data_IF_354966879949
#
_entry.id   IF_354966879949
#
_cell.length_a   1.000
_cell.length_b   1.000
_cell.length_c   1.000
_cell.angle_alpha   90.00
_cell.angle_beta   90.00
_cell.angle_gamma   90.00
#
_symmetry.space_group_name_H-M   'P 1'
#
loop_
_entity.id
_entity.type
_entity.pdbx_description
1 polymer ?
#
# COMPACT_ATOMS: atom_id res chain seq x y z
N UNK A 1 -16.03 -28.18 1.60
CA UNK A 1 -14.67 -27.18 1.19
C UNK A 1 -15.10 -25.80 0.23
N UNK A 2 -14.63 -24.99 0.20
CA UNK A 2 -14.97 -24.00 -0.90
C UNK A 2 -13.97 -23.73 -1.68
N UNK A 3 -13.82 -23.40 -2.83
CA UNK A 3 -12.78 -23.53 -4.18
C UNK A 3 -12.42 -22.70 -3.78
N UNK A 4 -10.32 -23.26 -3.70
CA UNK A 4 -9.45 -22.61 -3.18
C UNK A 4 -8.80 -20.39 -3.90
N UNK A 5 -8.74 -19.69 -2.72
CA UNK A 5 -9.00 -18.18 -3.09
C UNK A 5 -7.52 -18.15 -4.59
N UNK A 6 -8.00 -17.53 -5.49
CA UNK A 6 -7.59 -16.99 -6.51
C UNK A 6 -7.06 -15.87 -6.66
N UNK A 7 -6.05 -15.25 -6.59
CA UNK A 7 -5.69 -13.76 -6.81
C UNK A 7 -4.91 -13.58 -8.07
N UNK A 8 -6.08 -12.67 -8.69
CA UNK A 8 -5.81 -12.09 -10.05
C UNK A 8 -4.96 -10.78 -10.53
N UNK A 9 -4.93 -10.28 -8.95
CA UNK A 9 -4.67 -8.74 -9.31
C UNK A 9 -4.36 -8.46 -8.36
N UNK A 10 -3.21 -7.60 -8.05
CA UNK A 10 -2.32 -6.62 -6.91
C UNK A 10 -1.99 -4.98 -7.23
N UNK A 11 -2.47 -4.27 -6.59
CA UNK A 11 -2.19 -2.57 -7.26
C UNK A 11 -1.91 -1.98 -5.29
N UNK A 12 0.14 -1.45 -5.75
CA UNK A 12 0.24 -1.07 -6.42
C UNK A 12 0.75 -2.39 -6.75
N UNK A 13 1.41 -2.80 -7.95
CA UNK A 13 2.39 -4.46 -8.22
C UNK A 13 3.98 -3.91 -7.84
N UNK A 14 4.15 -2.47 -6.91
CA UNK A 14 5.62 -2.66 -6.76
C UNK A 14 5.66 -1.99 -5.08
N UNK A 15 6.66 -1.59 -4.83
CA UNK A 15 6.65 -0.69 -3.51
C UNK A 15 7.79 -0.85 -2.53
N UNK A 16 8.26 -0.24 -2.12
CA UNK A 16 9.08 -0.40 -0.63
C UNK A 16 8.13 -0.68 0.69
N UNK A 17 8.96 -1.69 1.21
CA UNK A 17 8.02 -2.48 2.52
C UNK A 17 7.19 -1.52 3.40
N UNK A 18 5.96 -2.29 3.33
CA UNK A 18 5.21 -1.27 3.93
C UNK A 18 4.02 -0.41 3.00
N UNK A 19 4.35 -0.76 2.04
CA UNK A 19 3.42 -0.31 1.19
C UNK A 19 1.88 -1.00 0.98
N UNK A 20 0.93 0.31 1.50
CA UNK A 20 -0.42 -0.75 1.26
C UNK A 20 -0.77 -1.43 -0.21
N UNK A 21 -0.75 -2.30 -0.01
CA UNK A 21 -1.50 -3.15 -1.15
C UNK A 21 -2.79 -3.30 -0.87
N UNK A 22 -3.39 -3.88 -2.60
CA UNK A 22 -4.74 -3.88 -2.52
C UNK A 22 -4.99 -4.90 -3.30
N UNK A 23 -5.26 -5.99 -3.09
CA UNK A 23 -5.11 -7.42 -3.64
C UNK A 23 -6.48 -7.75 -4.19
N UNK A 24 -6.84 -8.27 -5.31
CA UNK A 24 -7.68 -8.43 -6.09
C UNK A 24 -7.76 -9.97 -6.64
N UNK A 25 -9.28 -10.73 -6.24
CA UNK A 25 -9.24 -12.16 -6.64
C UNK A 25 -10.75 -12.40 -6.31
N UNK A 26 -10.61 -13.84 -6.28
CA UNK A 26 -11.94 -14.60 -6.09
C UNK A 26 -11.62 -15.32 -5.22
N UNK A 27 -13.02 -15.72 -4.16
CA UNK A 27 -13.06 -16.71 -3.25
C UNK A 27 -11.82 -16.22 -2.02
N UNK A 28 -11.79 -15.29 -2.01
CA UNK A 28 -11.22 -14.63 -0.97
C UNK A 28 -11.26 -14.50 0.47
N UNK A 29 -12.37 -15.55 0.61
CA UNK A 29 -12.84 -15.77 1.88
C UNK A 29 -13.72 -15.18 2.44
N UNK A 30 -14.93 -15.81 2.85
CA UNK A 30 -16.66 -15.40 3.43
C UNK A 30 -16.83 -14.67 4.02
N UNK A 31 -15.56 -14.04 5.26
CA UNK A 31 -15.87 -13.20 6.58
C UNK A 31 -14.44 -13.22 6.63
N UNK A 32 -14.24 -12.07 7.74
CA UNK A 32 -12.94 -11.68 7.82
C UNK A 32 -12.35 -12.49 8.91
N UNK A 33 -12.86 -13.81 9.69
CA UNK A 33 -12.62 -14.61 10.47
C UNK A 33 -12.07 -16.01 9.89
N UNK A 34 -12.82 -16.19 8.79
CA UNK A 34 -12.26 -17.21 7.25
C UNK A 34 -11.14 -16.68 6.60
N UNK A 35 -10.18 -15.76 6.66
CA UNK A 35 -9.10 -15.09 6.38
C UNK A 35 -7.86 -15.97 7.40
N UNK A 36 -6.99 -17.14 6.85
CA UNK A 36 -6.32 -17.84 7.99
C UNK A 36 -5.16 -17.70 7.73
N UNK A 37 -4.18 -17.00 6.49
CA UNK A 37 -3.11 -17.03 6.24
C UNK A 37 -2.74 -15.59 4.55
N UNK A 38 -1.75 -14.95 5.09
CA UNK A 38 -1.84 -13.93 3.95
C UNK A 38 -0.18 -13.85 3.56
N UNK A 39 0.53 -14.31 2.63
CA UNK A 39 2.01 -14.35 2.41
C UNK A 39 1.63 -13.15 1.33
N UNK A 40 3.18 -12.28 1.16
CA UNK A 40 3.09 -11.51 0.10
C UNK A 40 4.81 -11.16 0.11
N UNK A 41 5.15 -12.01 -1.26
CA UNK A 41 6.46 -12.16 -1.45
C UNK A 41 7.51 -12.93 -0.41
N UNK A 42 6.51 -14.09 -0.49
CA UNK A 42 7.29 -15.06 1.32
C UNK A 42 7.32 -14.03 2.35
N UNK A 43 6.81 -13.43 2.75
CA UNK A 43 6.34 -12.56 3.84
C UNK A 43 4.98 -12.65 4.80
N UNK A 44 4.99 -13.24 5.77
CA UNK A 44 3.74 -13.63 6.66
C UNK A 44 2.80 -11.90 6.62
N UNK A 45 2.18 -11.68 5.80
CA UNK A 45 1.26 -10.16 5.97
C UNK A 45 0.20 -10.00 6.86
N UNK A 46 -0.77 -11.85 7.51
CA UNK A 46 -1.74 -11.44 8.09
C UNK A 46 -2.06 -10.08 8.96
N UNK A 47 -1.07 -10.33 9.99
CA UNK A 47 -1.57 -8.90 10.94
C UNK A 47 -1.82 -7.68 10.35
N UNK A 48 -1.68 -6.76 9.12
CA UNK A 48 -2.18 -6.26 8.32
C UNK A 48 -3.12 -6.43 7.47
N UNK A 49 -3.38 -7.62 6.80
CA UNK A 49 -4.74 -8.18 6.22
C UNK A 49 -5.86 -7.45 6.72
N UNK A 50 -6.45 -6.78 6.25
CA UNK A 50 -8.01 -6.31 5.96
C UNK A 50 -8.41 -6.64 5.05
N UNK A 51 -9.42 -7.93 5.53
CA UNK A 51 -10.62 -8.32 4.47
C UNK A 51 -11.74 -7.16 4.41
N UNK A 52 -11.79 -6.92 3.23
CA UNK A 52 -13.04 -6.04 2.52
C UNK A 52 -14.29 -6.91 2.00
N UNK A 53 -14.08 -7.97 1.14
CA UNK A 53 -14.81 -8.95 0.38
C UNK A 53 -14.49 -10.02 0.06
N UNK A 54 -15.28 -10.52 -0.62
CA UNK A 54 -14.96 -11.76 -0.70
C UNK A 54 -13.73 -11.74 -2.16
N UNK A 55 -13.79 -10.85 -3.07
CA UNK A 55 -12.89 -10.32 -3.98
C UNK A 55 -11.50 -9.37 -3.65
N UNK A 56 -11.63 -8.67 -2.45
CA UNK A 56 -10.89 -8.01 -2.09
C UNK A 56 -10.41 -8.06 -0.38
N UNK A 57 -9.05 -7.84 -0.82
CA UNK A 57 -8.57 -7.50 0.57
C UNK A 57 -7.12 -6.52 0.69
N UNK A 58 -7.35 -5.64 1.32
CA UNK A 58 -5.91 -4.48 1.69
C UNK A 58 -5.45 -5.42 2.83
N UNK A 59 -3.70 -5.06 2.44
CA UNK A 59 -2.69 -5.78 3.09
C UNK A 59 -1.48 -4.72 3.25
N UNK A 60 -0.51 -4.99 4.17
CA UNK A 60 0.60 -4.13 3.48
C UNK A 60 1.58 -5.19 3.54
N UNK A 61 2.95 -4.57 2.44
CA UNK A 61 3.78 -5.69 1.95
C UNK A 61 4.70 -5.91 3.13
N UNK A 62 5.47 -6.84 3.54
CA UNK A 62 6.47 -7.34 4.26
C UNK A 62 7.94 -6.28 3.72
N UNK A 63 8.94 -6.92 4.26
CA UNK A 63 10.07 -6.55 4.47
C UNK A 63 10.55 -8.05 2.74
N UNK A 64 10.60 -7.29 1.99
CA UNK A 64 10.58 -8.43 0.79
C UNK A 64 11.56 -7.73 -0.57
N UNK A 65 12.33 -8.30 -1.07
CA UNK A 65 13.30 -7.79 -1.99
C UNK A 65 12.98 -9.08 -2.81
N UNK A 66 12.59 -8.07 -4.10
CA UNK A 66 12.54 -8.48 -5.53
C UNK A 66 11.01 -8.99 -5.53
N UNK A 67 10.88 -10.34 -6.92
CA UNK A 67 9.72 -10.39 -7.19
C UNK A 67 8.81 -11.35 -6.21
N UNK A 68 7.70 -11.47 -6.00
CA UNK A 68 6.84 -12.76 -4.80
C UNK A 68 5.68 -13.11 -5.09
N UNK A 69 5.00 -14.18 -5.34
CA UNK A 69 3.49 -14.82 -5.70
C UNK A 69 3.10 -14.23 -4.10
N UNK A 70 1.75 -13.95 -4.18
CA UNK A 70 0.91 -13.77 -2.99
C UNK A 70 0.05 -14.85 -2.54
N UNK A 71 -0.02 -15.45 -1.33
CA UNK A 71 -0.76 -16.58 -1.34
C UNK A 71 -1.74 -16.33 -0.38
N UNK A 72 -2.94 -16.45 -0.27
CA UNK A 72 -3.77 -16.47 0.41
C UNK A 72 -4.49 -17.76 1.18
N UNK A 73 -4.49 -17.85 2.30
CA UNK A 73 -4.99 -19.35 2.71
C UNK A 73 -6.27 -19.06 3.76
N UNK A 74 -7.40 -19.98 3.47
CA UNK A 74 -8.73 -19.54 3.74
C UNK A 74 -9.18 -21.00 4.74
N UNK A 75 -9.76 -20.69 5.70
CA UNK A 75 -10.09 -22.18 6.35
C UNK A 75 -11.35 -22.55 5.20
N UNK A 76 -11.83 -21.92 4.62
CA UNK A 76 -13.24 -22.27 3.69
C UNK A 76 -12.34 -23.46 2.54
N UNK A 77 -11.47 -22.50 1.93
CA UNK A 77 -10.61 -22.80 0.91
C UNK A 77 -9.27 -23.40 0.80
N UNK A 78 -8.59 -23.08 1.96
CA UNK A 78 -7.41 -23.67 2.09
C UNK A 78 -6.36 -22.48 1.39
N UNK A 79 -5.18 -23.14 0.82
CA UNK A 79 -4.24 -22.61 0.34
C UNK A 79 -4.53 -22.38 -0.98
N UNK A 80 -4.80 -21.08 -1.26
CA UNK A 80 -4.80 -20.52 -2.82
C UNK A 80 -3.98 -20.09 -4.00
N UNK A 81 -3.63 -19.49 -4.61
CA UNK A 81 -2.69 -19.46 -5.59
C UNK A 81 -2.85 -18.08 -6.36
N UNK A 82 -1.72 -17.29 -6.21
CA UNK A 82 -1.57 -16.45 -7.42
C UNK A 82 -1.13 -16.21 -9.00
N UNK A 83 -2.17 -15.40 -9.85
CA UNK A 83 -1.22 -15.31 -11.02
C UNK A 83 -0.69 -14.27 -11.75
N UNK A 84 -0.81 -13.21 -10.45
CA UNK A 84 0.28 -12.19 -9.93
C UNK A 84 1.07 -12.07 -8.96
N UNK A 85 2.12 -11.24 -9.35
CA UNK A 85 3.72 -11.14 -8.19
C UNK A 85 3.54 -10.15 -7.94
N UNK A 86 3.99 -9.66 -6.53
CA UNK A 86 4.50 -8.30 -6.24
C UNK A 86 5.85 -8.10 -5.94
N UNK A 87 6.39 -6.87 -6.59
CA UNK A 87 8.06 -6.59 -6.42
C UNK A 87 8.34 -5.80 -5.31
N UNK A 88 8.69 -6.50 -4.31
CA UNK A 88 9.25 -5.61 -2.92
C UNK A 88 10.76 -4.78 -3.72
N UNK A 89 11.22 -3.93 -3.52
CA UNK A 89 12.03 -2.77 -3.51
C UNK A 89 12.66 -2.38 -2.20
N UNK A 90 14.10 -2.33 -2.13
CA UNK A 90 14.40 -0.99 -1.22
C UNK A 90 14.77 0.62 -1.79
N UNK A 91 13.77 1.39 -1.48
CA UNK A 91 14.29 2.80 -1.36
C UNK A 91 15.78 2.77 -1.92
N UNK A 92 16.58 3.20 -2.36
CA UNK A 92 17.92 3.77 -2.34
C UNK A 92 17.79 5.26 -2.19
N UNK A 93 17.54 5.72 -0.74
CA UNK A 93 17.21 7.30 -0.84
C UNK A 93 18.73 7.94 -1.22
N UNK A 94 19.07 8.31 -2.13
CA UNK A 94 20.07 9.14 -2.76
C UNK A 94 20.37 10.01 -2.20
N UNK A 95 21.19 11.42 -2.02
CA UNK A 95 21.18 12.09 -0.86
C UNK A 95 21.18 13.34 -1.98
N UNK A 96 19.96 13.11 -2.91
CA UNK A 96 19.18 14.01 -3.58
C UNK A 96 17.53 13.96 -3.97
N UNK A 97 17.12 12.97 -2.80
CA UNK A 97 15.62 12.63 -3.33
C UNK A 97 14.86 14.00 -2.61
N UNK A 98 14.30 14.83 -3.78
CA UNK A 98 13.47 15.93 -3.32
C UNK A 98 11.73 15.12 -2.24
N UNK A 99 12.35 16.22 -1.20
CA UNK A 99 10.91 15.85 -0.10
C UNK A 99 10.06 17.04 -0.30
N UNK A 100 8.88 16.90 -0.92
CA UNK A 100 7.79 17.78 -1.47
C UNK A 100 7.30 18.59 -0.23
N UNK A 101 8.72 18.66 1.15
CA UNK A 101 8.04 19.65 1.97
C UNK A 101 7.58 21.42 1.50
N UNK A 102 6.19 21.45 1.64
CA UNK A 102 5.94 22.65 1.32
C UNK A 102 5.92 23.28 2.51
N UNK A 103 7.18 24.12 2.89
CA UNK A 103 7.24 24.89 3.58
C UNK A 103 6.11 26.10 3.66
N UNK A 104 5.17 26.28 4.53
CA UNK A 104 3.98 27.30 4.42
C UNK A 104 5.67 28.82 5.33
N UNK A 105 5.43 29.25 4.36
CA UNK A 105 6.06 30.23 4.63
C UNK A 105 5.53 31.32 5.88
N UNK A 106 5.87 31.01 6.82
CA UNK A 106 4.75 31.72 7.95
C UNK A 106 5.59 33.57 7.47
N UNK A 107 4.19 34.19 7.03
CA UNK A 107 4.49 35.60 7.00
C UNK A 107 5.67 36.19 8.03
N UNK A 108 6.47 36.99 7.24
CA UNK A 108 7.46 37.50 8.11
C UNK A 108 6.54 38.53 9.39
N UNK A 109 6.87 38.33 10.60
CA UNK A 109 6.21 39.27 11.61
C UNK A 109 6.64 40.90 11.15
N UNK A 110 5.33 41.25 11.09
CA UNK A 110 4.72 43.02 10.66
C UNK A 110 5.91 43.80 11.24
N UNK A 111 6.75 44.16 10.80
CA UNK A 111 7.38 45.19 11.04
C UNK A 111 7.00 46.30 11.24
N UNK A 112 6.87 47.27 12.28
CA UNK A 112 6.34 48.24 12.06
C UNK A 112 6.27 49.58 12.02
N UNK A 113 7.33 49.43 10.52
CA UNK A 113 8.34 50.34 9.96
C UNK A 113 7.48 50.71 8.18
N UNK A 114 6.13 50.86 8.05
CA UNK A 114 5.73 51.36 6.95
C UNK A 114 6.41 51.65 5.61
N UNK A 115 5.97 50.71 4.55
CA UNK A 115 5.91 51.27 2.96
C UNK A 115 4.35 50.84 2.86
N UNK A 116 3.37 51.50 2.11
CA UNK A 116 2.28 50.93 1.72
C UNK A 116 2.78 50.61 0.16
N UNK A 117 1.96 49.74 -0.38
CA UNK A 117 1.94 49.55 -1.46
C UNK A 117 1.49 50.30 -2.43
N UNK A 118 1.68 50.96 -3.39
CA UNK A 118 0.94 52.13 -4.47
C UNK A 118 0.45 51.44 -5.33
N UNK A 119 -0.91 51.03 -5.50
CA UNK A 119 -1.90 50.21 -6.61
C UNK A 119 -1.51 50.79 -7.62
N UNK A 120 -1.27 50.73 -8.89
CA UNK A 120 -1.42 51.42 -9.93
C UNK A 120 -3.25 50.68 -10.68
N UNK A 121 -4.06 51.89 -10.70
CA UNK A 121 -5.27 51.70 -11.06
C UNK A 121 -5.27 51.64 -12.77
N UNK A 122 -5.61 50.75 -13.67
CA UNK A 122 -6.04 50.96 -15.08
C UNK A 122 -4.60 50.57 -15.58
#
# INVERSE_FOLDING_TARGET
MGPPPVVTGISPKEGPPGTKVTIRGEFLGTSPTDLFGLKICGCDCLLSAEWKSKNKIVARSGPCKGRGDIIVTTKSGGEGTSTVQFRGYHESIGPVKESAVWVEEAAPPSLPWGRRPMSPTA
#
